data_IF_535698690510
#
_entry.id   IF_535698690510
#
_cell.length_a   1.000
_cell.length_b   1.000
_cell.length_c   1.000
_cell.angle_alpha   90.00
_cell.angle_beta   90.00
_cell.angle_gamma   90.00
#
_symmetry.space_group_name_H-M   'P 1'
#
loop_
_entity.id
_entity.type
_entity.pdbx_description
1 polymer ?
#
# COMPACT_ATOMS: atom_id res chain seq x y z
N UNK A 1 -3.34 -13.39 -5.12
CA UNK A 1 -3.62 -12.38 -4.71
C UNK A 1 -4.98 -12.68 -3.96
N UNK A 2 -4.90 -13.38 -2.51
CA UNK A 2 -6.44 -13.06 -2.04
C UNK A 2 -6.79 -12.30 -1.94
N UNK A 3 -7.87 -11.70 -2.39
CA UNK A 3 -8.33 -9.99 -1.74
C UNK A 3 -9.34 -10.26 -0.81
N UNK A 4 -8.61 -9.93 0.60
CA UNK A 4 -8.86 -9.00 1.55
C UNK A 4 -10.17 -8.31 1.30
N UNK A 5 -11.68 -8.49 1.33
CA UNK A 5 -12.54 -7.92 0.80
C UNK A 5 -12.84 -6.30 1.35
N UNK A 6 -11.74 -6.31 2.54
CA UNK A 6 -12.32 -5.22 3.63
C UNK A 6 -10.87 -4.40 3.76
N UNK A 7 -10.18 -4.33 2.42
CA UNK A 7 -8.92 -3.25 2.45
C UNK A 7 -9.75 -1.41 2.21
N UNK A 8 -9.35 -0.73 3.11
CA UNK A 8 -10.45 0.41 2.68
C UNK A 8 -9.50 1.34 1.38
N UNK A 9 -10.86 1.26 0.37
CA UNK A 9 -9.97 1.98 -0.68
C UNK A 9 -11.15 2.79 -1.55
N UNK A 10 -11.21 4.07 -1.87
CA UNK A 10 -11.67 4.64 -2.45
C UNK A 10 -11.44 5.10 -4.12
N UNK A 11 -10.75 5.69 -4.52
CA UNK A 11 -9.83 6.12 -5.52
C UNK A 11 -9.35 5.11 -6.76
N UNK A 12 -8.78 4.02 -6.28
CA UNK A 12 -7.73 2.74 -6.99
C UNK A 12 -6.92 3.60 -8.08
N UNK A 13 -6.57 4.69 -7.51
CA UNK A 13 -5.97 5.49 -8.80
C UNK A 13 -4.23 6.39 -8.28
N UNK A 14 -4.40 5.73 -7.08
CA UNK A 14 -2.72 6.12 -6.02
C UNK A 14 -3.11 7.88 -5.32
N UNK A 15 -4.59 8.74 -5.87
CA UNK A 15 -4.41 9.74 -5.26
C UNK A 15 -5.42 9.97 -4.31
N UNK A 16 -6.25 9.19 -3.60
CA UNK A 16 -7.16 9.70 -2.10
C UNK A 16 -6.41 9.02 -1.10
N UNK A 17 -5.13 8.52 -0.94
CA UNK A 17 -4.55 7.61 0.39
C UNK A 17 -5.57 6.90 1.17
N UNK A 18 -6.38 6.80 0.81
CA UNK A 18 -7.63 5.79 1.79
C UNK A 18 -6.75 4.21 1.66
N UNK A 19 -6.14 3.64 0.39
CA UNK A 19 -5.61 2.84 0.85
C UNK A 19 -4.15 2.43 1.56
N UNK A 20 -4.08 3.35 2.41
CA UNK A 20 -2.51 3.73 2.57
C UNK A 20 -2.46 2.43 3.87
N UNK A 21 -1.38 1.76 3.76
CA UNK A 21 -1.08 0.83 4.76
C UNK A 21 0.51 0.86 5.12
N UNK A 22 1.05 0.09 6.22
CA UNK A 22 2.60 0.38 6.50
C UNK A 22 2.71 -1.37 6.23
N UNK A 23 3.75 -1.38 5.42
CA UNK A 23 4.59 -2.48 4.90
C UNK A 23 5.47 -3.29 5.82
N UNK A 24 4.69 -4.39 7.10
CA UNK A 24 5.52 -4.53 8.01
C UNK A 24 6.26 -5.93 7.50
N UNK A 25 6.38 -6.47 6.40
CA UNK A 25 7.26 -7.40 6.23
C UNK A 25 7.11 -7.76 4.62
N UNK A 26 8.23 -8.11 3.54
CA UNK A 26 8.19 -8.43 2.33
C UNK A 26 8.60 -7.04 1.33
N UNK A 27 8.45 -7.24 0.14
CA UNK A 27 9.07 -6.01 -0.78
C UNK A 27 7.41 -5.90 -1.68
N UNK A 28 7.67 -4.55 -1.80
CA UNK A 28 6.01 -3.65 -2.82
C UNK A 28 6.70 -3.47 -3.59
N UNK A 29 6.45 -3.05 -4.81
CA UNK A 29 6.55 -1.84 -6.41
C UNK A 29 5.07 -1.02 -5.75
N UNK A 30 5.17 0.00 -5.89
CA UNK A 30 4.01 0.63 -6.48
C UNK A 30 3.88 1.31 -7.83
N UNK A 31 2.40 1.36 -8.26
CA UNK A 31 2.72 1.38 -10.02
C UNK A 31 2.32 3.11 -9.99
N UNK A 32 1.51 3.62 -8.69
CA UNK A 32 1.41 5.16 -9.00
C UNK A 32 1.56 5.55 -6.98
N UNK A 33 1.71 6.46 -6.89
CA UNK A 33 1.85 7.25 -6.05
C UNK A 33 1.82 8.57 -6.08
N UNK A 34 0.98 9.34 -5.71
CA UNK A 34 0.00 10.51 -5.60
C UNK A 34 -0.36 11.37 -4.29
N UNK A 35 -0.55 10.41 -3.38
CA UNK A 35 -0.85 10.89 -1.68
C UNK A 35 -0.05 10.77 -0.75
N UNK A 36 1.01 10.08 -0.99
CA UNK A 36 1.99 9.61 0.04
C UNK A 36 3.36 10.57 -0.26
N UNK A 37 3.53 11.18 0.73
CA UNK A 37 4.62 12.51 0.45
C UNK A 37 5.96 11.22 0.46
N UNK A 38 7.46 12.00 0.10
CA UNK A 38 8.34 10.79 -0.04
C UNK A 38 8.89 10.16 1.58
N UNK A 39 8.91 11.25 2.93
CA UNK A 39 8.82 10.45 3.83
C UNK A 39 8.38 9.56 4.52
N UNK A 40 6.96 9.42 3.90
CA UNK A 40 5.91 8.41 4.14
C UNK A 40 6.72 6.92 3.38
N UNK A 41 7.00 7.12 2.59
CA UNK A 41 7.12 6.20 1.71
C UNK A 41 8.59 6.00 2.13
N UNK A 42 9.59 6.14 2.53
CA UNK A 42 10.80 5.96 3.21
C UNK A 42 10.49 5.10 4.75
N UNK A 43 9.56 6.39 5.52
CA UNK A 43 9.18 5.34 6.84
C UNK A 43 8.60 3.60 6.21
N UNK A 44 8.25 3.39 5.16
CA UNK A 44 7.42 2.04 5.24
C UNK A 44 6.19 2.25 4.76
N UNK A 45 5.50 3.14 4.22
CA UNK A 45 4.20 3.45 4.33
C UNK A 45 3.99 3.52 2.38
N UNK A 46 2.82 2.38 2.39
CA UNK A 46 2.19 1.98 0.41
C UNK A 46 1.14 2.54 0.41
N UNK A 47 0.34 2.47 -0.92
CA UNK A 47 -0.73 2.56 -0.84
C UNK A 47 -1.27 1.10 -1.93
N UNK A 48 -1.60 0.27 -0.77
CA UNK A 48 -2.10 -1.46 -1.09
C UNK A 48 -2.67 -1.30 -2.21
N UNK A 49 -3.85 -0.56 -2.56
CA UNK A 49 -4.69 -0.24 -4.16
C UNK A 49 -3.64 -0.41 -5.35
N UNK A 50 -2.45 0.13 -4.76
CA UNK A 50 -1.42 0.64 -5.92
C UNK A 50 0.15 -0.50 -6.08
N UNK A 51 0.13 -1.68 -5.05
CA UNK A 51 1.20 -2.19 -4.68
C UNK A 51 1.24 -3.72 -5.46
N UNK A 52 2.29 -4.14 -6.09
CA UNK A 52 2.58 -5.24 -6.35
C UNK A 52 3.44 -6.16 -5.59
N UNK A 53 3.60 -7.04 -5.27
CA UNK A 53 4.49 -7.91 -4.07
C UNK A 53 5.30 -8.37 -5.06
N UNK A 54 6.58 -7.93 -4.75
CA UNK A 54 7.93 -8.01 -5.67
C UNK A 54 8.48 -9.45 -4.76
N UNK A 55 7.88 -10.19 -3.91
CA UNK A 55 8.05 -10.99 -2.74
C UNK A 55 7.08 -11.95 -2.88
N UNK A 56 7.42 -13.35 -2.55
CA UNK A 56 6.16 -14.41 -2.05
C UNK A 56 5.32 -13.90 -1.45
N UNK A 57 5.38 -13.29 -0.26
CA UNK A 57 4.76 -13.12 0.88
C UNK A 57 5.17 -11.42 1.44
N UNK A 58 4.08 -11.11 1.49
CA UNK A 58 4.06 -9.53 2.18
C UNK A 58 2.73 -9.41 2.75
N UNK A 59 3.40 -8.59 4.47
CA UNK A 59 2.26 -8.18 5.39
C UNK A 59 2.38 -6.41 5.05
N UNK A 60 1.04 -6.46 5.25
CA UNK A 60 0.28 -4.94 5.64
C UNK A 60 -0.66 -4.66 6.83
N UNK A 61 0.03 -3.71 7.49
CA UNK A 61 -0.76 -2.95 8.62
C UNK A 61 -1.59 -1.94 8.00
N UNK A 62 -3.11 -1.46 8.20
CA UNK A 62 -3.69 -0.88 7.84
C UNK A 62 -4.55 0.21 9.06
N UNK A 63 -4.22 -0.40 10.17
CA UNK A 63 -4.81 0.13 11.74
C UNK A 63 -3.57 0.82 12.44
N UNK A 64 -1.91 1.08 11.35
CA UNK A 64 -1.11 2.54 12.16
C UNK A 64 -1.12 3.48 11.77
#
# INVERSE_FOLDING_TARGET
>A
LRSRSDAPYACKGGVCGTCRAFLVSGEVRMDRNFALEPEETEAGFVLACQSHPLTPEVELDFDR
#
